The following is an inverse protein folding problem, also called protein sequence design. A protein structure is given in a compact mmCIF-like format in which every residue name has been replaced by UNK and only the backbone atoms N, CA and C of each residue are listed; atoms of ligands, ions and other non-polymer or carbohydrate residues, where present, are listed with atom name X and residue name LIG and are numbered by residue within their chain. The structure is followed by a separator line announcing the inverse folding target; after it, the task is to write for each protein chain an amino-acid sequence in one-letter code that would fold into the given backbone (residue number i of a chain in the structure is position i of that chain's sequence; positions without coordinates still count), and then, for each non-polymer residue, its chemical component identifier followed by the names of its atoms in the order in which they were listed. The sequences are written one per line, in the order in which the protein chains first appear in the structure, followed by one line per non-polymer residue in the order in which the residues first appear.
data_IF_691007303313
#
_entry.id   IF_691007303313
#
_cell.length_a   1.000
_cell.length_b   1.000
_cell.length_c   1.000
_cell.angle_alpha   90.00
_cell.angle_beta   90.00
_cell.angle_gamma   90.00
#
_symmetry.space_group_name_H-M   'P 1'
#
loop_
_entity.id
_entity.type
_entity.pdbx_description
1 polymer ?
#
# COMPACT_ATOMS: atom_id res chain seq x y z
N UNK A 1 13.31 5.71 6.66
CA UNK A 1 12.49 6.90 6.35
C UNK A 1 10.92 6.29 5.80
N UNK A 2 10.46 6.79 6.20
CA UNK A 2 8.84 7.00 5.70
C UNK A 2 8.57 7.54 4.69
N UNK A 3 7.63 7.19 3.63
CA UNK A 3 6.77 7.63 2.55
C UNK A 3 6.06 7.18 2.94
N UNK A 4 4.60 8.01 2.77
CA UNK A 4 3.32 8.66 2.92
C UNK A 4 2.71 9.70 2.03
N UNK A 5 1.27 9.58 2.24
CA UNK A 5 0.86 10.91 1.58
C UNK A 5 0.63 11.65 2.23
N UNK A 6 0.79 13.26 1.68
CA UNK A 6 1.24 14.52 2.45
C UNK A 6 -0.13 14.56 3.37
N UNK A 7 -1.26 14.02 3.34
CA UNK A 7 -2.56 14.58 4.27
C UNK A 7 -2.59 13.83 5.11
N UNK A 8 -2.85 14.41 6.41
CA UNK A 8 -2.71 13.76 7.69
C UNK A 8 -3.72 12.71 7.77
N UNK A 9 -4.98 13.08 6.87
CA UNK A 9 -6.42 12.49 6.93
C UNK A 9 -6.47 12.35 5.70
N UNK A 10 -6.68 10.83 5.28
CA UNK A 10 -6.22 10.01 4.17
C UNK A 10 -6.66 8.69 3.85
N UNK A 11 -7.85 8.13 3.24
CA UNK A 11 -7.91 6.42 3.31
C UNK A 11 -7.47 5.90 3.26
N UNK A 12 -6.36 5.99 2.56
CA UNK A 12 -5.01 5.15 2.37
C UNK A 12 -4.30 4.46 3.92
N UNK A 13 -4.19 5.53 4.67
CA UNK A 13 -4.29 5.34 6.21
C UNK A 13 -4.94 4.35 6.94
N UNK A 14 -3.69 3.44 7.83
CA UNK A 14 -4.08 2.14 7.92
C UNK A 14 -4.61 2.42 10.19
N UNK A 15 -5.44 3.33 9.98
CA UNK A 15 -6.22 3.98 10.68
C UNK A 15 -7.83 3.67 10.77
N UNK A 16 -8.57 3.46 11.66
CA UNK A 16 -10.14 3.55 11.95
C UNK A 16 -10.76 4.86 11.26
N UNK A 17 -9.92 6.11 11.51
CA UNK A 17 -10.38 7.01 11.35
C UNK A 17 -9.74 7.80 10.02
N UNK A 18 -8.77 7.05 9.55
CA UNK A 18 -7.96 7.33 8.42
C UNK A 18 -6.91 8.07 9.05
N UNK A 19 -6.57 8.53 10.38
CA UNK A 19 -5.52 9.91 10.69
C UNK A 19 -3.96 8.63 11.08
N UNK A 20 -3.15 9.47 9.76
CA UNK A 20 -1.96 9.45 9.54
C UNK A 20 -1.27 9.25 11.55
N UNK A 21 -1.40 10.47 11.94
CA UNK A 21 -0.59 10.07 13.25
C UNK A 21 -0.74 9.08 13.88
N UNK A 22 -1.51 8.29 14.12
CA UNK A 22 -1.56 6.88 15.20
C UNK A 22 -0.46 6.10 14.64
N UNK A 23 -0.61 6.04 12.87
CA UNK A 23 -0.31 4.83 12.08
C UNK A 23 1.41 5.67 12.44
N UNK A 24 1.84 6.29 12.43
CA UNK A 24 3.38 6.80 12.34
C UNK A 24 3.69 6.42 14.09
N UNK A 25 2.86 7.11 15.02
CA UNK A 25 3.02 7.07 16.28
C UNK A 25 3.00 5.84 16.93
N UNK A 26 2.74 4.71 16.36
CA UNK A 26 2.85 2.99 16.50
C UNK A 26 3.56 2.07 15.94
N UNK A 27 4.41 3.01 14.73
CA UNK A 27 5.09 2.40 13.64
C UNK A 27 6.45 1.49 14.59
N UNK A 28 6.96 0.33 14.74
CA UNK A 28 8.00 -0.75 15.35
C UNK A 28 8.90 0.12 14.72
N UNK A 29 9.79 1.01 14.71
CA UNK A 29 10.97 1.14 14.19
C UNK A 29 11.98 -0.08 14.20
N UNK A 30 12.21 -0.93 15.33
CA UNK A 30 12.70 -2.11 15.42
C UNK A 30 12.53 -3.18 14.42
N UNK A 31 10.97 -3.29 14.21
CA UNK A 31 10.62 -4.07 13.42
C UNK A 31 10.80 -3.67 11.84
N UNK A 32 11.20 -1.97 11.35
CA UNK A 32 11.83 -1.46 10.07
C UNK A 32 12.94 -2.27 9.81
N UNK A 33 13.62 -2.12 10.74
CA UNK A 33 15.29 -2.08 10.63
C UNK A 33 15.64 -3.26 10.35
N UNK A 34 14.83 -4.50 11.45
CA UNK A 34 15.06 -5.91 10.93
C UNK A 34 14.43 -6.37 9.74
N UNK A 35 12.91 -6.01 8.81
CA UNK A 35 12.42 -6.36 7.97
C UNK A 35 13.15 -5.32 6.67
N UNK A 36 13.35 -4.76 6.69
CA UNK A 36 14.18 -3.51 5.52
C UNK A 36 13.07 -2.62 4.66
N UNK A 37 11.89 -3.31 4.51
CA UNK A 37 10.59 -2.75 4.23
C UNK A 37 9.52 -3.36 4.34
N UNK A 38 8.63 -2.26 4.96
CA UNK A 38 7.38 -2.39 5.69
C UNK A 38 6.50 -1.71 5.11
N UNK A 39 5.38 -2.33 4.77
CA UNK A 39 4.15 -1.32 4.04
C UNK A 39 3.29 -1.07 5.25
N UNK A 40 2.83 0.67 5.17
CA UNK A 40 2.16 1.00 5.98
C UNK A 40 0.65 0.70 6.56
N UNK A 41 0.55 -0.08 4.69
CA UNK A 41 -1.36 -0.86 4.71
C UNK A 41 -0.95 -2.38 5.08
N UNK A 42 -1.82 -2.50 6.20
CA UNK A 42 -1.68 -3.95 6.40
C UNK A 42 -3.57 -4.93 5.93
N UNK A 43 -4.48 -4.41 6.08
CA UNK A 43 -5.69 -4.62 5.29
C UNK A 43 -5.59 -5.03 3.78
N UNK A 44 -6.22 -6.27 3.12
CA UNK A 44 -5.74 -7.00 1.93
C UNK A 44 -6.47 -6.16 0.93
N UNK A 45 -7.59 -5.30 1.59
CA UNK A 45 -9.06 -4.62 0.98
C UNK A 45 -8.70 -4.22 -0.73
N UNK A 46 -7.38 -3.99 -0.95
CA UNK A 46 -7.28 -3.90 -2.15
C UNK A 46 -5.73 -4.23 -2.60
N UNK A 47 -5.50 -4.57 -3.57
CA UNK A 47 -4.33 -4.92 -4.07
C UNK A 47 -3.50 -6.58 -3.79
N UNK A 48 -4.35 -6.83 -2.59
CA UNK A 48 -3.86 -8.33 -2.01
C UNK A 48 -4.55 -9.13 -2.62
N UNK A 49 -4.51 -10.71 -2.57
CA UNK A 49 -2.88 -11.70 -3.15
C UNK A 49 -2.40 -11.09 -4.78
N UNK A 50 -3.44 -10.78 -5.60
CA UNK A 50 -3.48 -10.71 -7.02
C UNK A 50 -3.70 -9.49 -7.64
N UNK A 51 -3.11 -8.16 -7.88
CA UNK A 51 -3.63 -7.46 -8.10
C UNK A 51 -3.22 -7.38 -9.71
N UNK A 52 -2.38 -7.40 -10.22
CA UNK A 52 -1.54 -7.52 -11.35
C UNK A 52 -1.53 -8.83 -11.90
N UNK A 53 -1.90 -8.97 -13.28
CA UNK A 53 -1.48 -10.13 -13.75
C UNK A 53 -0.50 -9.86 -15.24
N UNK A 54 0.55 -9.40 -15.16
CA UNK A 54 1.45 -8.70 -16.09
C UNK A 54 1.13 -9.40 -17.28
N UNK A 55 1.39 -11.16 -17.35
CA UNK A 55 1.22 -11.97 -18.34
C UNK A 55 0.10 -12.39 -18.93
N UNK A 56 -1.12 -11.88 -18.64
CA UNK A 56 -2.45 -11.94 -18.85
C UNK A 56 -3.41 -11.02 -18.47
N UNK A 57 -3.47 -9.92 -19.02
CA UNK A 57 -4.15 -8.54 -18.09
C UNK A 57 -5.71 -8.74 -18.55
N UNK A 58 -6.69 -8.30 -17.58
CA UNK A 58 -7.86 -8.47 -17.70
C UNK A 58 -8.31 -7.27 -18.95
N UNK A 59 -8.61 -7.95 -20.02
CA UNK A 59 -9.33 -7.03 -21.12
C UNK A 59 -10.70 -6.57 -20.99
N UNK A 60 -11.01 -7.05 -20.03
CA UNK A 60 -12.89 -7.03 -19.79
C UNK A 60 -13.34 -5.65 -19.64
N UNK A 61 -12.08 -4.89 -18.45
CA UNK A 61 -12.20 -3.83 -17.61
C UNK A 61 -11.79 -2.54 -18.44
N UNK A 62 -12.15 -1.29 -18.82
CA UNK A 62 -12.08 -0.25 -19.40
C UNK A 62 -11.85 1.16 -18.12
N UNK A 63 -10.41 0.79 -17.00
CA UNK A 63 -10.84 1.63 -16.22
C UNK A 63 -9.12 1.70 -15.46
N UNK A 64 -8.68 2.59 -15.32
CA UNK A 64 -7.05 2.72 -14.66
C UNK A 64 -6.66 1.75 -14.46
N UNK A 65 -7.36 0.31 -13.66
CA UNK A 65 -6.50 -0.54 -13.08
C UNK A 65 -6.24 -1.29 -14.29
N UNK A 66 -7.25 -1.80 -15.17
CA UNK A 66 -6.84 -2.41 -16.48
C UNK A 66 -5.55 -2.00 -17.24
N UNK A 67 -5.59 -0.65 -17.56
CA UNK A 67 -4.78 0.07 -18.15
C UNK A 67 -3.62 -0.10 -17.59
N UNK A 68 -3.57 0.30 -15.95
CA UNK A 68 -2.47 -0.39 -15.20
C UNK A 68 -1.85 -1.57 -15.75
N UNK A 69 -2.47 -2.80 -15.81
CA UNK A 69 -1.96 -3.87 -15.87
C UNK A 69 -1.64 -4.62 -17.15
N UNK A 70 -2.01 -3.42 -18.38
CA UNK A 70 -1.69 -3.99 -19.68
C UNK A 70 -0.57 -3.03 -19.62
N UNK A 71 -0.39 -2.09 -19.08
CA UNK A 71 1.23 -1.40 -19.23
C UNK A 71 2.53 -1.83 -18.45
N UNK A 72 1.97 -2.89 -17.60
CA UNK A 72 2.73 -2.91 -16.22
C UNK A 72 4.07 -4.33 -16.64
N UNK A 73 3.59 -5.06 -17.59
CA UNK A 73 4.69 -5.99 -18.36
C UNK A 73 5.83 -4.94 -19.15
N UNK A 74 5.19 -4.41 -19.69
CA UNK A 74 6.61 -3.30 -20.46
C UNK A 74 7.39 -2.62 -19.02
N UNK A 75 6.25 -1.59 -18.74
CA UNK A 75 6.98 -1.30 -17.19
C UNK A 75 8.23 -2.03 -16.77
N UNK A 76 7.75 -2.93 -16.11
CA UNK A 76 8.43 -3.71 -15.75
C UNK A 76 9.81 -4.19 -16.04
N UNK A 77 10.00 -4.67 -17.61
CA UNK A 77 11.25 -4.96 -18.18
C UNK A 77 11.72 -3.55 -18.16
N UNK A 78 11.52 -2.50 -18.57
CA UNK A 78 12.49 -1.37 -18.36
C UNK A 78 13.33 -0.47 -16.55
N UNK A 79 12.00 -0.80 -15.63
CA UNK A 79 12.54 -0.51 -14.00
C UNK A 79 13.22 -2.20 -13.57
N UNK A 80 12.57 -3.40 -14.17
CA UNK A 80 14.27 -4.16 -13.49
C UNK A 80 14.69 -4.93 -14.93
N UNK A 81 15.75 -4.33 -15.44
CA UNK A 81 16.34 -5.15 -16.66
C UNK A 81 17.03 -6.54 -15.68
N UNK A 82 16.59 -7.45 -16.86
CA UNK A 82 17.30 -8.54 -16.76
C UNK A 82 15.96 -9.68 -15.88
N UNK A 83 15.45 -9.15 -15.26
CA UNK A 83 14.26 -9.99 -14.69
C UNK A 83 13.04 -10.39 -15.09
N UNK A 84 13.12 -11.86 -14.99
CA UNK A 84 11.65 -12.01 -16.02
C UNK A 84 10.27 -11.21 -15.37
N UNK A 85 9.47 -11.23 -15.82
CA UNK A 85 8.06 -10.30 -15.42
C UNK A 85 7.42 -11.45 -14.90
N UNK A 86 7.22 -11.03 -13.93
CA UNK A 86 5.85 -12.55 -12.24
C UNK A 86 4.42 -12.40 -12.92
N UNK A 87 4.27 -13.74 -13.34
CA UNK A 87 2.83 -14.18 -13.64
C UNK A 87 1.70 -12.82 -12.95
N UNK A 88 2.06 -13.11 -11.19
CA UNK A 88 0.93 -11.74 -10.30
C UNK A 88 2.30 -11.18 -9.57
N UNK A 89 1.38 -9.97 -9.23
CA UNK A 89 2.11 -9.00 -8.32
C UNK A 89 0.96 -8.61 -7.68
N UNK A 90 1.51 -8.64 -6.38
CA UNK A 90 0.21 -8.50 -5.55
C UNK A 90 1.08 -7.84 -4.09
N UNK A 91 0.49 -6.49 -3.57
CA UNK A 91 1.05 -5.93 -2.31
C UNK A 91 -0.40 -4.90 -1.67
N UNK A 92 -0.31 -5.02 -0.65
CA UNK A 92 -1.38 -3.69 0.18
C UNK A 92 -1.24 -2.91 -0.80
N UNK A 93 -2.45 -1.92 -1.19
CA UNK A 93 -2.61 -1.15 -1.87
C UNK A 93 -2.14 0.83 -1.30
N UNK A 94 -1.73 1.54 -2.02
CA UNK A 94 -1.38 3.10 -1.51
C UNK A 94 -0.69 3.31 -1.52
N UNK A 95 0.27 2.70 -1.75
CA UNK A 95 2.10 2.87 -1.96
C UNK A 95 2.76 3.39 -0.27
N UNK A 96 2.07 3.47 0.81
CA UNK A 96 2.79 4.05 2.00
C UNK A 96 3.50 2.97 2.51
N UNK A 97 4.54 3.14 2.85
CA UNK A 97 5.77 2.52 3.65
C UNK A 97 7.02 3.10 4.38
N UNK A 98 7.48 2.28 5.56
CA UNK A 98 8.61 2.22 5.90
C UNK A 98 10.03 1.61 5.65
N UNK A 99 11.33 2.36 5.24
CA UNK A 99 12.27 1.99 5.07
C UNK A 99 13.72 1.95 5.90
N UNK A 100 14.39 0.53 6.32
CA UNK A 100 15.61 0.67 6.52
C UNK A 100 16.89 1.45 5.82
N UNK A 101 17.71 2.13 6.94
CA UNK A 101 18.80 2.86 6.04
C UNK A 101 18.94 1.86 5.40
N UNK A 102 19.62 0.27 6.06
CA UNK A 102 20.66 -0.29 5.55
C UNK A 102 19.68 -1.05 3.90
N UNK A 103 18.37 -0.88 3.77
CA UNK A 103 17.66 -1.47 2.63
C UNK A 103 18.06 -0.88 1.37
N UNK A 104 17.79 0.84 1.91
CA UNK A 104 18.23 1.66 1.00
C UNK A 104 19.57 2.07 0.20
N UNK A 105 20.81 1.43 1.15
CA UNK A 105 21.83 1.55 0.53
C UNK A 105 22.38 -0.12 0.04
N UNK A 106 21.62 -1.11 0.02
CA UNK A 106 21.78 -2.23 -0.44
C UNK A 106 21.41 -2.26 -2.41
N UNK A 107 20.56 -1.32 -2.56
CA UNK A 107 20.05 -0.96 -4.16
C UNK A 107 21.25 -0.01 -4.67
N UNK A 108 22.13 -0.28 -6.00
CA UNK A 108 23.01 0.81 -6.31
C UNK A 108 22.34 1.79 -6.70
N UNK A 109 22.77 3.48 -6.83
CA UNK A 109 22.51 4.20 -6.86
C UNK A 109 22.08 4.32 -8.25
N UNK A 110 22.35 3.62 -9.64
CA UNK A 110 22.13 3.72 -11.18
C UNK A 110 20.45 3.37 -11.00
N UNK A 111 20.40 2.29 -10.19
CA UNK A 111 19.10 1.68 -10.57
C UNK A 111 18.15 2.79 -9.93
N UNK A 112 17.96 3.39 -8.62
CA UNK A 112 17.00 4.74 -8.57
C UNK A 112 17.23 5.47 -9.78
N UNK A 113 18.16 6.21 -9.91
CA UNK A 113 18.27 6.84 -11.01
C UNK A 113 17.43 6.43 -12.66
N UNK A 114 17.65 5.25 -12.66
CA UNK A 114 16.80 4.80 -13.65
C UNK A 114 15.36 4.86 -13.57
N UNK A 115 14.81 4.17 -11.93
CA UNK A 115 13.49 4.32 -11.35
C UNK A 115 12.78 5.65 -11.46
N UNK A 116 13.65 6.97 -11.20
CA UNK A 116 13.10 7.68 -11.40
C UNK A 116 12.98 8.60 -13.16
N UNK A 117 14.15 8.42 -13.48
CA UNK A 117 14.22 8.99 -15.24
C UNK A 117 13.20 8.37 -15.70
N UNK A 118 12.63 7.04 -15.61
CA UNK A 118 11.47 6.05 -16.16
C UNK A 118 10.08 6.88 -15.55
N UNK A 119 9.63 7.49 -14.58
CA UNK A 119 8.85 8.34 -14.03
C UNK A 119 9.09 9.50 -14.68
N UNK A 120 9.90 10.50 -15.18
CA UNK A 120 10.43 11.70 -15.87
C UNK A 120 9.22 11.74 -17.10
N UNK A 121 10.62 10.29 -17.89
CA UNK A 121 10.01 10.26 -19.41
C UNK A 121 8.95 8.95 -19.97
N UNK A 122 8.27 8.65 -19.33
CA UNK A 122 7.08 7.91 -19.60
C UNK A 122 5.94 8.61 -20.15
N UNK A 123 5.41 8.08 -21.29
CA UNK A 123 4.43 9.16 -21.60
C UNK A 123 3.06 8.57 -21.18
N UNK A 124 2.59 7.45 -20.17
CA UNK A 124 2.17 7.39 -19.09
C UNK A 124 1.44 8.44 -18.11
N UNK A 125 -0.06 8.37 -18.15
CA UNK A 125 -0.47 8.80 -17.44
C UNK A 125 -0.26 8.78 -15.57
N UNK A 126 -0.48 10.08 -15.01
CA UNK A 126 0.11 9.84 -13.60
C UNK A 126 -0.47 8.85 -12.82
N UNK A 127 -1.92 8.29 -13.01
CA UNK A 127 -2.60 7.09 -12.27
C UNK A 127 -1.96 5.97 -12.81
N UNK A 128 -1.23 5.97 -13.99
CA UNK A 128 -1.23 4.65 -14.07
C UNK A 128 0.19 4.34 -14.08
N UNK A 129 1.26 5.47 -14.26
CA UNK A 129 2.69 5.13 -14.32
C UNK A 129 2.85 5.18 -12.09
N UNK A 130 1.81 6.17 -11.25
CA UNK A 130 2.13 6.06 -10.13
C UNK A 130 1.80 4.38 -9.46
N UNK A 131 0.49 3.64 -10.37
CA UNK A 131 0.23 2.54 -9.79
C UNK A 131 0.86 1.58 -10.17
N UNK A 132 1.85 1.66 -11.07
CA UNK A 132 3.18 1.22 -11.40
C UNK A 132 3.79 1.12 -10.11
N UNK A 133 4.00 1.80 -9.96
CA UNK A 133 4.76 2.33 -8.91
C UNK A 133 4.81 1.77 -7.56
N UNK A 134 3.24 1.59 -7.04
CA UNK A 134 2.69 1.34 -6.36
C UNK A 134 3.11 -0.33 -5.72
N UNK A 135 2.82 -0.85 -6.76
CA UNK A 135 2.94 -2.39 -6.79
C UNK A 135 4.10 -2.69 -7.52
N UNK A 136 5.17 -1.71 -7.86
CA UNK A 136 6.97 -1.78 -7.67
C UNK A 136 8.13 -1.76 -6.25
N UNK A 137 7.55 -0.89 -5.30
CA UNK A 137 7.68 -0.57 -4.23
C UNK A 137 8.70 -1.99 -3.85
N UNK A 138 7.75 -3.27 -3.36
CA UNK A 138 8.42 -3.85 -2.55
C UNK A 138 9.21 -4.80 -3.28
N UNK A 139 9.51 -4.66 -4.74
CA UNK A 139 9.97 -5.54 -5.40
C UNK A 139 11.21 -4.87 -5.81
N UNK A 140 11.12 -3.57 -5.58
CA UNK A 140 12.66 -2.35 -6.02
C UNK A 140 13.14 -2.71 -4.26
N UNK A 141 12.34 -2.87 -3.02
CA UNK A 141 13.18 -3.29 -2.18
C UNK A 141 13.57 -4.71 -1.70
N UNK A 142 13.95 -5.81 -3.13
CA UNK A 142 13.69 -6.80 -3.22
C UNK A 142 13.17 -8.13 -1.98
N UNK A 143 11.60 -7.66 -2.08
CA UNK A 143 10.66 -8.53 -1.32
C UNK A 143 10.01 -9.41 -2.71
N UNK A 144 9.35 -10.44 -2.40
CA UNK A 144 8.59 -11.08 -3.31
C UNK A 144 7.80 -10.85 -4.41
N UNK A 145 6.97 -10.64 -5.56
CA UNK A 145 6.42 -10.34 -6.71
C UNK A 145 4.63 -10.14 -6.02
N UNK A 146 4.51 -11.05 -4.83
CA UNK A 146 3.02 -11.19 -4.11
C UNK A 146 4.19 -10.83 -2.68
N UNK A 147 3.46 -9.96 -1.96
CA UNK A 147 4.60 -8.98 -0.88
C UNK A 147 3.02 -8.43 0.19
N UNK A 148 2.72 -9.70 0.65
CA UNK A 148 0.70 -9.64 1.00
C UNK A 148 1.17 -10.52 2.42
N UNK A 149 1.55 -10.31 3.65
CA UNK A 149 2.01 -10.64 4.72
C UNK A 149 0.05 -10.52 5.50
N UNK A 150 -0.23 -11.62 6.16
CA UNK A 150 -1.47 -11.88 6.94
C UNK A 150 -1.46 -10.31 7.77
N UNK A 151 -3.00 -9.77 7.58
CA UNK A 151 -3.28 -9.04 8.85
C UNK A 151 -2.60 -8.88 9.79
N UNK A 152 -3.56 -10.10 10.64
CA UNK A 152 -2.50 -10.04 12.01
C UNK A 152 -1.65 -9.85 12.16
N UNK A 153 -0.24 -10.22 11.21
CA UNK A 153 1.12 -10.34 11.32
C UNK A 153 1.64 -9.33 11.11
N UNK A 154 1.15 -8.27 10.33
CA UNK A 154 1.17 -6.88 9.83
C UNK A 154 1.11 -5.91 10.97
N UNK A 155 -0.51 -6.11 11.64
CA UNK A 155 -0.59 -5.17 12.20
C UNK A 155 0.21 -4.92 13.98
N UNK A 156 0.29 -6.52 14.21
CA UNK A 156 1.26 -7.32 15.34
C UNK A 156 2.68 -6.70 14.90
N UNK A 157 3.36 -6.55 13.92
CA UNK A 157 4.79 -6.30 13.68
C UNK A 157 5.19 -4.90 13.32
N UNK A 158 4.52 -4.30 12.88
CA UNK A 158 4.27 -3.10 12.22
C UNK A 158 4.03 -2.58 13.49
N UNK A 159 2.45 -1.94 13.98
CA UNK A 159 2.28 -1.16 14.44
C UNK A 159 1.82 -1.64 16.24
N UNK A 160 2.44 -2.93 16.30
CA UNK A 160 2.31 -3.32 17.57
C UNK A 160 0.28 -3.58 17.96
N UNK A 161 -0.14 -4.31 17.18
CA UNK A 161 -1.63 -4.24 17.37
C UNK A 161 -1.83 -5.95 17.41
N UNK A 162 -1.14 -6.61 18.10
CA UNK A 162 -1.13 -8.06 18.44
C UNK A 162 -2.32 -8.73 18.66
N UNK A 163 -3.40 -7.94 19.73
CA UNK A 163 -5.00 -8.31 20.34
C UNK A 163 -5.42 -8.58 19.11
N UNK A 164 -5.34 -8.07 18.24
CA UNK A 164 -6.26 -7.92 17.21
C UNK A 164 -7.51 -9.48 17.10
N UNK A 165 -8.83 -9.21 16.57
CA UNK A 165 -9.32 -10.03 16.17
C UNK A 165 -9.45 -10.11 14.76
N UNK A 166 -8.91 -11.12 13.91
CA UNK A 166 -8.73 -11.68 12.71
C UNK A 166 -9.55 -12.57 11.54
N UNK A 167 -10.24 -12.49 11.44
CA UNK A 167 -11.28 -13.83 11.06
C UNK A 167 -11.00 -14.11 9.01
N UNK A 168 -9.92 -13.44 8.83
CA UNK A 168 -9.55 -13.81 7.53
C UNK A 168 -7.60 -13.37 7.78
N UNK A 169 -7.34 -13.75 6.35
CA UNK A 169 -5.79 -13.93 6.14
C UNK A 169 -5.89 -11.87 6.00
N UNK A 170 -6.65 -11.60 5.26
CA UNK A 170 -6.53 -10.08 5.39
C UNK A 170 -7.15 -8.74 5.29
N UNK A 171 -7.72 -9.09 6.74
CA UNK A 171 -8.34 -8.56 7.44
C UNK A 171 -8.54 -8.60 8.91
N UNK A 172 -8.13 -7.67 9.61
CA UNK A 172 -8.73 -7.84 11.21
C UNK A 172 -10.38 -6.36 11.65
N UNK A 173 -11.17 -7.08 12.54
CA UNK A 173 -12.09 -6.51 13.01
C UNK A 173 -11.82 -5.03 13.23
N UNK A 174 -12.65 -3.95 12.93
CA UNK A 174 -12.71 -2.57 13.46
C UNK A 174 -11.24 -1.85 12.95
N UNK A 175 -11.07 -2.40 12.12
CA UNK A 175 -9.37 -1.91 11.38
C UNK A 175 -9.39 -0.66 10.31
N UNK A 176 -10.46 -1.04 9.48
CA UNK A 176 -10.81 -0.92 8.06
C UNK A 176 -12.18 -0.66 7.06
N UNK A 177 -12.31 0.91 6.82
CA UNK A 177 -13.69 -0.16 6.26
C UNK A 177 -13.31 0.75 4.76
N UNK A 178 -13.61 0.28 3.36
CA UNK A 178 -13.08 0.69 1.71
C UNK A 178 -14.33 1.72 1.93
N UNK A 179 -13.85 3.22 2.06
CA UNK A 179 -14.87 4.48 1.77
C UNK A 179 -15.49 4.28 0.14
N UNK A 180 -16.87 4.48 0.27
CA UNK A 180 -17.02 4.86 -1.11
C UNK A 180 -16.88 5.36 -2.05
N UNK A 181 -16.05 6.93 -1.60
CA UNK A 181 -15.33 7.78 -2.44
C UNK A 181 -14.15 7.91 -1.90
N UNK A 182 -13.38 7.91 -3.13
CA UNK A 182 -12.02 8.51 -2.97
C UNK A 182 -10.89 9.70 -2.12
N UNK A 183 -12.27 10.81 -2.18
CA UNK A 183 -12.15 11.93 -1.24
C UNK A 183 -12.97 12.15 -0.07
N UNK A 184 -11.99 12.50 0.75
CA UNK A 184 -12.48 12.78 2.46
C UNK A 184 -13.48 13.55 2.74
N UNK A 185 -14.73 13.69 3.03
CA UNK A 185 -15.49 14.81 3.37
C UNK A 185 -14.74 15.75 4.08
N UNK A 186 -15.05 16.82 3.53
CA UNK A 186 -14.70 18.12 4.03
C UNK A 186 -14.87 18.65 5.82
N UNK A 187 -13.57 19.28 5.84
CA UNK A 187 -13.80 19.11 7.67
C UNK A 187 -13.83 17.69 8.33
N UNK A 188 -13.27 16.73 7.88
CA UNK A 188 -12.76 15.42 8.17
C UNK A 188 -11.85 15.67 9.95
N UNK A 189 -11.86 14.82 11.13
CA UNK A 189 -12.84 14.22 11.48
C UNK A 189 -14.33 14.94 12.47
N UNK A 190 -13.96 15.96 12.02
CA UNK A 190 -15.30 16.70 12.98
C UNK A 190 -16.74 16.82 11.67
N UNK A 191 -17.02 16.64 11.14
CA UNK A 191 -17.94 16.37 10.12
C UNK A 191 -17.40 14.97 8.83
N UNK A 192 -18.37 14.41 8.49
CA UNK A 192 -18.93 13.40 7.83
C UNK A 192 -18.88 12.12 8.20
N UNK A 193 -18.49 11.33 9.72
CA UNK A 193 -18.41 10.65 9.93
C UNK A 193 -19.55 9.53 10.21
N UNK A 194 -19.96 8.62 9.88
CA UNK A 194 -20.91 7.95 10.00
C UNK A 194 -21.83 8.16 8.85
N UNK A 195 -21.59 8.82 7.79
CA UNK A 195 -22.51 8.98 6.83
C UNK A 195 -21.58 8.21 5.53
N UNK A 196 -22.30 8.32 4.15
CA UNK A 196 -21.60 7.96 2.67
C UNK A 196 -20.50 6.55 3.27
N UNK A 197 -20.95 5.80 3.55
CA UNK A 197 -19.76 4.41 4.27
C UNK A 197 -18.32 4.53 4.81
N UNK A 198 -18.59 5.99 5.65
CA UNK A 198 -17.52 6.75 6.07
C UNK A 198 -17.90 6.03 7.66
N UNK A 199 -16.71 5.68 8.65
CA UNK A 199 -17.04 4.93 9.76
C UNK A 199 -17.04 6.41 10.52
N UNK A 200 -18.39 5.84 11.84
CA UNK A 200 -18.68 6.01 12.97
C UNK A 200 -17.47 6.96 14.10
N UNK A 201 -17.42 8.48 14.43
CA UNK A 201 -16.39 8.31 15.69
C UNK A 201 -16.04 7.72 16.70
N UNK A 202 -15.25 6.76 17.05
CA UNK A 202 -15.40 5.69 17.60
C UNK A 202 -15.70 4.52 17.60
N UNK A 203 -16.11 3.97 16.10
CA UNK A 203 -16.49 2.83 15.51
C UNK A 203 -15.56 1.53 15.63
N UNK A 204 -14.07 2.30 16.15
CA UNK A 204 -13.47 1.06 16.17
C UNK A 204 -12.88 1.04 17.84
N UNK A 205 -13.46 1.79 18.91
CA UNK A 205 -13.47 1.61 20.04
C UNK A 205 -14.00 0.48 20.17
N UNK A 206 -13.12 -0.17 21.18
CA UNK A 206 -14.01 -1.56 22.00
C UNK A 206 -15.06 -1.07 22.84
N UNK A 207 -16.49 -1.86 22.77
CA UNK A 207 -17.10 -1.77 23.73
C UNK A 207 -16.59 -0.97 25.40
N UNK A 208 -16.83 0.05 25.53
CA UNK A 208 -16.64 0.46 27.35
C UNK A 208 -16.93 -0.56 27.66
N UNK A 209 -16.58 -1.55 28.23
CA UNK A 209 -16.67 -2.63 29.57
C UNK A 209 -17.43 -1.74 30.80
#
# INVERSE_FOLDING_TARGET
MVFIHSLRYQWHNEDPMYDGVPVLRKLRLSYVDKAGFVPLRCTWTLGCPSELKPTNPFATRIDDRSHTEEAYAEAFRQLFPNITIPDVVGATCGGQFALAKWKILERPLEDYVRYRQWLMDTPLPDAISGRIFEYSWHIMFGKSYVNCPSAKECFCNTFGLCDLECNSEGECEKRYILPQYAVMPPGWPQYGPGTDGWPEVGWADGKKK
#
